data_IF_173087166348
#
_entry.id   IF_173087166348
#
_cell.length_a   1.000
_cell.length_b   1.000
_cell.length_c   1.000
_cell.angle_alpha   90.00
_cell.angle_beta   90.00
_cell.angle_gamma   90.00
#
_symmetry.space_group_name_H-M   'P 1'
#
loop_
_entity.id
_entity.type
_entity.pdbx_description
1 polymer ?
#
# COMPACT_ATOMS: atom_id res chain seq x y z
N UNK A 1 0.58 3.05 18.95
CA UNK A 1 1.25 3.32 17.99
C UNK A 1 1.93 2.40 16.73
N UNK A 2 0.62 2.37 15.96
CA UNK A 2 0.88 1.06 14.93
C UNK A 2 2.37 0.86 14.30
N UNK A 3 3.05 -0.12 14.75
CA UNK A 3 4.32 -0.50 14.15
C UNK A 3 4.89 -0.29 12.07
N UNK A 4 5.56 0.26 12.52
CA UNK A 4 5.69 0.74 10.49
C UNK A 4 5.85 -0.63 9.63
N UNK A 5 5.17 -0.85 8.46
CA UNK A 5 5.31 -1.70 7.89
C UNK A 5 6.49 -1.44 6.60
N UNK A 6 7.30 -2.55 6.16
CA UNK A 6 8.01 -2.44 5.26
C UNK A 6 8.15 -3.19 4.17
N UNK A 7 7.94 -2.50 3.18
CA UNK A 7 8.10 -3.10 1.46
C UNK A 7 9.52 -3.55 1.10
N UNK A 8 9.66 -4.55 0.41
CA UNK A 8 10.72 -5.13 0.17
C UNK A 8 10.88 -4.83 -1.56
N UNK A 9 11.83 -3.65 -2.09
CA UNK A 9 11.91 -3.50 -3.56
C UNK A 9 13.25 -3.08 -3.83
N UNK A 10 13.32 -3.82 -5.14
CA UNK A 10 14.43 -3.62 -5.40
C UNK A 10 15.84 -4.44 -4.55
N UNK A 11 17.10 -2.96 -4.11
CA UNK A 11 17.62 -3.26 -3.11
C UNK A 11 17.22 -2.14 -2.33
N UNK A 12 15.97 -1.95 -1.53
CA UNK A 12 16.14 -1.26 -0.61
C UNK A 12 14.89 -1.63 0.38
N UNK A 13 14.88 -0.89 1.16
CA UNK A 13 13.21 -1.27 2.09
C UNK A 13 12.59 -0.01 2.84
N UNK A 14 11.51 -0.22 2.24
CA UNK A 14 10.71 1.37 2.39
C UNK A 14 9.71 0.96 3.74
N UNK A 15 9.82 2.12 4.50
CA UNK A 15 8.86 1.78 5.68
C UNK A 15 7.66 3.11 5.29
N UNK A 16 5.99 2.58 5.63
CA UNK A 16 5.22 3.24 5.44
C UNK A 16 4.04 2.59 6.65
N UNK A 17 3.25 3.64 7.02
CA UNK A 17 2.18 3.06 7.87
C UNK A 17 0.54 3.55 7.09
N UNK A 18 -0.17 2.08 7.38
CA UNK A 18 -1.54 2.51 6.75
C UNK A 18 -2.64 3.54 6.77
N UNK A 19 -3.30 4.33 6.28
CA UNK A 19 -3.82 5.69 7.12
C UNK A 19 -5.00 5.53 6.99
N UNK A 20 -5.57 4.41 5.75
CA UNK A 20 -6.92 3.82 5.73
C UNK A 20 -6.94 2.66 4.49
N UNK A 21 -7.71 1.61 4.44
CA UNK A 21 -7.61 0.71 3.92
C UNK A 21 -9.35 0.60 3.57
N UNK A 22 -9.68 0.61 2.05
CA UNK A 22 -10.70 -0.39 1.83
C UNK A 22 -10.97 -1.13 0.51
N UNK A 23 -11.70 -1.44 0.29
CA UNK A 23 -11.89 -2.86 -1.02
C UNK A 23 -11.54 -2.02 -2.52
N UNK A 24 -11.89 -0.28 -2.62
CA UNK A 24 -10.86 -0.03 -3.49
C UNK A 24 -9.82 1.10 -3.72
N UNK A 25 -9.83 1.56 -2.62
CA UNK A 25 -8.64 2.32 -2.48
C UNK A 25 -7.88 1.80 -1.15
N UNK A 26 -6.72 2.37 -0.55
CA UNK A 26 -5.50 1.88 0.20
C UNK A 26 -4.84 3.45 -0.33
N UNK A 27 -4.45 3.97 1.23
CA UNK A 27 -4.12 5.19 2.01
C UNK A 27 -2.52 4.80 2.70
N UNK A 28 -2.11 5.01 2.30
CA UNK A 28 -0.58 4.96 2.62
C UNK A 28 0.35 6.43 2.98
N UNK A 29 1.00 6.68 4.42
CA UNK A 29 2.13 7.33 4.88
C UNK A 29 3.48 6.91 4.57
N UNK A 30 4.29 7.35 3.75
CA UNK A 30 5.52 6.83 3.49
C UNK A 30 6.68 8.44 3.58
N UNK A 31 7.81 8.49 4.91
CA UNK A 31 8.66 9.39 4.50
C UNK A 31 7.69 10.62 5.02
N UNK A 32 6.72 10.77 5.07
CA UNK A 32 6.03 12.32 5.56
C UNK A 32 5.21 12.41 4.42
N UNK A 33 4.89 11.62 3.56
CA UNK A 33 4.37 11.97 2.11
C UNK A 33 3.34 10.76 1.86
N UNK A 34 2.18 11.37 2.03
CA UNK A 34 1.03 10.36 1.75
C UNK A 34 0.69 9.78 0.09
N UNK A 35 0.53 8.83 0.10
CA UNK A 35 0.36 7.77 -1.09
C UNK A 35 -1.35 7.66 -1.05
N UNK A 36 -2.28 7.71 -2.16
CA UNK A 36 -3.72 6.92 -2.14
C UNK A 36 -2.95 5.47 -3.55
N UNK A 37 -3.32 4.67 -3.18
CA UNK A 37 -3.66 3.41 -4.49
C UNK A 37 -5.07 3.50 -4.65
N UNK A 38 -5.54 3.15 -5.92
CA UNK A 38 -6.63 2.76 -6.43
C UNK A 38 -7.01 1.58 -7.36
N UNK A 39 -7.74 0.78 -6.45
CA UNK A 39 -8.15 -0.36 -7.03
C UNK A 39 -8.52 -0.75 -8.91
N UNK A 40 -7.81 -1.16 -9.77
CA UNK A 40 -8.25 -0.95 -11.02
C UNK A 40 -8.41 -1.98 -11.58
N UNK A 41 -9.45 -2.91 -11.26
CA UNK A 41 -9.79 -4.37 -11.61
C UNK A 41 -8.88 -5.01 -10.64
N UNK A 42 -8.23 -5.80 -11.38
CA UNK A 42 -7.22 -6.91 -10.15
C UNK A 42 -5.28 -6.10 -9.95
N UNK A 43 -5.25 -4.60 -10.47
CA UNK A 43 -4.39 -4.11 -9.54
C UNK A 43 -4.42 -2.82 -9.20
N UNK A 44 -3.30 -2.58 -8.40
CA UNK A 44 -3.30 -1.41 -8.08
C UNK A 44 -2.59 -0.44 -8.61
N UNK A 45 -2.70 0.92 -8.63
CA UNK A 45 -2.33 1.78 -9.28
C UNK A 45 -2.36 3.19 -8.82
N UNK A 46 -1.44 3.61 -8.56
CA UNK A 46 -1.17 5.43 -8.22
C UNK A 46 -2.09 6.15 -8.63
N UNK A 47 -2.39 7.00 -7.50
CA UNK A 47 -4.14 7.71 -7.80
C UNK A 47 -2.90 9.04 -8.75
N UNK A 48 -4.23 9.48 -9.47
CA UNK A 48 -3.43 10.55 -10.27
C UNK A 48 -2.70 11.83 -9.34
N UNK A 49 -3.72 12.39 -8.48
CA UNK A 49 -3.59 13.30 -7.26
C UNK A 49 -2.34 13.48 -6.21
N UNK A 50 -2.04 12.08 -6.57
CA UNK A 50 -0.38 12.04 -5.88
C UNK A 50 0.57 12.95 -5.54
N UNK A 51 1.26 13.79 -5.30
CA UNK A 51 2.57 14.48 -5.58
C UNK A 51 3.29 13.77 -6.05
N UNK A 52 3.90 12.39 -6.22
CA UNK A 52 4.50 11.60 -6.67
C UNK A 52 4.27 10.26 -7.06
N UNK A 53 4.43 10.12 -8.37
CA UNK A 53 4.31 9.10 -8.92
C UNK A 53 4.92 7.81 -8.42
N UNK A 54 4.93 6.51 -7.46
CA UNK A 54 5.47 5.47 -7.51
C UNK A 54 5.75 4.69 -8.56
N UNK A 55 6.76 3.79 -8.67
CA UNK A 55 6.83 3.08 -9.80
C UNK A 55 5.95 1.35 -9.63
N UNK A 56 5.24 1.20 -10.34
CA UNK A 56 4.07 -0.32 -10.03
C UNK A 56 4.69 -1.22 -9.43
N UNK A 57 6.16 -1.51 -9.27
CA UNK A 57 7.03 -2.50 -8.73
C UNK A 57 6.71 -1.75 -7.43
N UNK A 58 7.14 -0.97 -7.27
CA UNK A 58 6.77 -0.48 -5.59
C UNK A 58 5.80 -0.42 -5.10
N UNK A 59 4.79 -0.54 -5.35
CA UNK A 59 3.07 -0.30 -5.12
C UNK A 59 2.91 -1.72 -4.78
N UNK A 60 3.04 -2.75 -6.21
CA UNK A 60 2.83 -3.77 -5.92
C UNK A 60 3.72 -4.57 -4.53
N UNK A 61 5.29 -4.57 -4.51
CA UNK A 61 6.12 -4.57 -3.12
C UNK A 61 5.29 -3.79 -1.76
N UNK A 62 4.22 -3.18 -1.58
CA UNK A 62 3.86 -2.39 -0.46
C UNK A 62 2.31 -3.36 -0.02
N UNK A 63 1.68 -3.68 -1.41
CA UNK A 63 0.28 -4.11 -1.12
C UNK A 63 0.63 -5.39 -0.91
N UNK A 64 1.94 -6.39 -0.94
CA UNK A 64 2.14 -7.38 -0.63
C UNK A 64 2.42 -7.44 0.67
N UNK A 65 2.99 -6.20 1.19
CA UNK A 65 3.68 -6.11 2.59
C UNK A 65 2.22 -5.93 3.43
N UNK A 66 1.16 -5.52 3.05
CA UNK A 66 -0.20 -4.65 3.38
C UNK A 66 -1.20 -6.37 3.58
N UNK A 67 -1.29 -6.85 2.74
CA UNK A 67 -1.61 -8.40 2.87
C UNK A 67 -1.04 -9.56 3.69
N UNK A 68 0.32 -9.49 3.76
CA UNK A 68 0.99 -10.54 4.89
C UNK A 68 0.54 -10.15 6.03
N UNK A 69 0.03 -8.69 6.36
CA UNK A 69 0.47 -8.16 7.66
C UNK A 69 -0.78 -8.51 8.34
N UNK A 70 -2.00 -8.23 7.26
CA UNK A 70 -3.63 -7.67 7.64
C UNK A 70 -4.25 -9.18 6.65
N UNK A 71 -4.45 -10.49 7.97
CA UNK A 71 -5.18 -11.79 7.16
C UNK A 71 -6.83 -11.31 6.65
N UNK A 72 -7.10 -11.01 5.29
CA UNK A 72 -7.82 -10.84 5.13
C UNK A 72 -8.99 -11.75 5.71
N UNK A 73 -9.52 -11.46 6.80
CA UNK A 73 -10.37 -12.61 7.24
C UNK A 73 -11.58 -12.82 6.42
N UNK A 74 -11.87 -14.17 5.72
CA UNK A 74 -12.82 -14.57 4.97
C UNK A 74 -14.04 -14.15 5.50
N UNK A 75 -15.04 -13.59 4.97
CA UNK A 75 -16.48 -13.09 5.56
C UNK A 75 -16.75 -14.14 4.97
N UNK A 76 -17.43 -15.38 5.94
CA UNK A 76 -18.48 -16.73 5.58
C UNK A 76 -17.81 -17.63 6.37
N UNK A 77 -18.67 -17.87 7.38
CA UNK A 77 -18.96 -18.78 8.26
C UNK A 77 -20.71 -18.89 7.80
#
# INVERSE_FOLDING_TARGET
MEQPLEAHFENRIYYFTIENKDTETIMITMYKTAYIFLKQGKEWRNAIWNKLQMSSGLIKAVIEAIEATVPVKPEGD
#
